data_IF_945973377691
#
_entry.id   IF_945973377691
#
_cell.length_a   1.000
_cell.length_b   1.000
_cell.length_c   1.000
_cell.angle_alpha   90.00
_cell.angle_beta   90.00
_cell.angle_gamma   90.00
#
_symmetry.space_group_name_H-M   'P 1'
#
loop_
_entity.id
_entity.type
_entity.pdbx_description
1 polymer ?
#
# COMPACT_ATOMS: atom_id res chain seq x y z
N UNK A 1 -18.16 33.08 -42.09
CA UNK A 1 -17.92 34.75 -42.43
C UNK A 1 -18.30 35.58 -41.36
N UNK A 2 -17.17 36.51 -41.00
CA UNK A 2 -16.02 36.96 -41.73
C UNK A 2 -14.57 36.49 -40.76
N UNK A 3 -13.37 36.22 -41.51
CA UNK A 3 -12.19 37.10 -42.74
C UNK A 3 -12.30 38.46 -42.23
N UNK A 4 -10.98 38.89 -42.02
CA UNK A 4 -10.03 39.23 -43.03
C UNK A 4 -8.70 40.06 -42.69
N UNK A 5 -7.68 39.46 -43.21
CA UNK A 5 -6.62 40.50 -43.41
C UNK A 5 -5.60 40.85 -42.31
N UNK A 6 -4.20 40.44 -42.28
CA UNK A 6 -3.22 40.69 -42.21
C UNK A 6 -2.70 42.52 -42.64
N UNK A 7 -1.97 43.04 -42.00
CA UNK A 7 -0.27 43.50 -42.39
C UNK A 7 0.90 42.85 -42.36
N UNK A 8 1.79 42.86 -43.20
CA UNK A 8 2.90 42.51 -43.09
C UNK A 8 4.08 43.89 -43.49
N UNK A 9 5.32 43.89 -42.73
CA UNK A 9 6.18 44.53 -43.49
C UNK A 9 7.54 44.72 -42.62
N UNK A 10 8.24 44.25 -42.26
CA UNK A 10 9.44 43.84 -42.40
C UNK A 10 10.66 45.06 -41.98
N UNK A 11 11.88 44.56 -41.54
CA UNK A 11 13.38 46.07 -41.24
C UNK A 11 14.19 44.71 -40.74
N UNK A 12 15.11 44.50 -41.79
CA UNK A 12 16.01 44.23 -41.99
C UNK A 12 17.51 44.29 -41.25
N UNK A 13 18.42 43.40 -41.01
CA UNK A 13 19.94 43.24 -40.81
C UNK A 13 20.33 44.35 -40.03
N UNK A 14 21.80 43.86 -39.70
CA UNK A 14 23.16 43.59 -40.22
C UNK A 14 24.10 43.09 -38.90
N UNK A 15 24.61 41.24 -38.92
CA UNK A 15 26.04 40.40 -38.54
C UNK A 15 26.83 41.22 -37.71
N UNK A 16 27.19 40.26 -37.28
CA UNK A 16 28.45 39.60 -37.07
C UNK A 16 28.44 38.48 -36.16
N UNK A 17 29.18 37.19 -36.83
CA UNK A 17 29.83 36.26 -37.12
C UNK A 17 30.97 35.59 -36.25
N UNK A 18 31.03 34.05 -36.14
CA UNK A 18 32.26 33.50 -36.05
C UNK A 18 32.24 32.77 -34.54
N UNK A 19 32.47 31.45 -34.34
CA UNK A 19 32.58 30.92 -32.98
C UNK A 19 32.21 29.49 -33.30
N UNK A 20 32.62 28.62 -34.12
CA UNK A 20 32.31 27.50 -33.74
C UNK A 20 34.11 26.84 -33.75
N UNK A 21 33.44 26.37 -32.27
CA UNK A 21 34.57 24.92 -31.81
C UNK A 21 33.89 23.92 -31.31
N UNK A 22 34.28 22.82 -32.40
CA UNK A 22 33.50 21.13 -31.66
C UNK A 22 34.72 20.80 -30.49
N UNK A 23 33.92 20.42 -29.40
CA UNK A 23 34.73 19.12 -28.75
C UNK A 23 33.44 18.74 -27.80
N UNK A 24 33.16 17.33 -27.87
CA UNK A 24 32.67 16.64 -26.43
C UNK A 24 31.47 16.24 -26.40
N UNK A 25 30.98 14.84 -26.49
CA UNK A 25 30.01 13.90 -25.95
C UNK A 25 28.81 13.99 -25.59
N UNK A 26 28.36 12.94 -26.79
CA UNK A 26 27.27 12.19 -27.11
C UNK A 26 26.75 11.61 -25.37
N UNK A 27 25.25 11.66 -24.94
CA UNK A 27 24.33 10.82 -24.58
C UNK A 27 24.61 10.84 -22.39
N UNK A 28 22.97 11.34 -21.92
CA UNK A 28 22.34 10.50 -21.49
C UNK A 28 20.65 11.00 -20.86
N UNK A 29 19.71 10.35 -21.37
CA UNK A 29 18.33 10.20 -20.73
C UNK A 29 18.13 11.52 -19.24
N UNK A 30 17.17 11.96 -19.10
CA UNK A 30 16.24 11.94 -17.92
C UNK A 30 15.26 10.73 -18.16
N UNK A 31 15.14 9.65 -17.68
CA UNK A 31 13.94 9.18 -17.50
C UNK A 31 13.48 9.69 -16.17
N UNK A 32 12.44 9.19 -15.38
CA UNK A 32 11.79 8.80 -14.26
C UNK A 32 12.11 9.80 -13.02
N UNK A 33 11.10 11.07 -12.99
CA UNK A 33 10.62 11.43 -11.27
C UNK A 33 10.30 10.20 -10.56
N UNK A 34 11.07 9.92 -9.79
CA UNK A 34 10.64 9.33 -7.86
C UNK A 34 9.97 8.01 -8.00
N UNK A 35 10.58 7.10 -8.17
CA UNK A 35 10.31 5.86 -7.59
C UNK A 35 10.68 6.19 -6.10
N UNK A 36 9.34 6.72 -5.29
CA UNK A 36 9.26 7.13 -3.90
C UNK A 36 10.27 5.65 -3.24
N UNK A 37 11.25 5.07 -3.21
CA UNK A 37 11.60 4.22 -1.89
C UNK A 37 11.68 4.75 -0.37
N UNK A 38 10.99 4.36 -0.22
CA UNK A 38 10.41 3.98 0.98
C UNK A 38 11.62 3.43 1.90
N UNK A 39 12.22 4.39 2.59
CA UNK A 39 13.43 3.71 3.02
C UNK A 39 13.30 2.74 4.21
N UNK A 40 13.65 1.53 4.21
CA UNK A 40 14.30 0.53 4.93
C UNK A 40 14.68 1.43 6.33
N UNK A 41 13.95 1.85 7.06
CA UNK A 41 14.62 1.81 8.20
C UNK A 41 13.89 0.47 8.61
N UNK A 42 14.40 0.69 10.04
CA UNK A 42 14.68 -0.67 10.59
C UNK A 42 13.62 -0.99 11.70
N UNK A 43 12.02 -1.83 11.43
CA UNK A 43 11.25 -2.13 11.66
C UNK A 43 12.48 -2.71 13.20
N UNK A 44 12.22 -2.41 14.06
CA UNK A 44 12.22 -3.28 15.17
C UNK A 44 11.38 -4.50 14.99
N UNK A 45 11.67 -5.84 14.90
CA UNK A 45 11.57 -6.67 14.09
C UNK A 45 10.33 -7.15 15.00
N UNK A 46 9.20 -6.60 14.90
CA UNK A 46 8.07 -6.92 15.65
C UNK A 46 7.33 -7.83 15.00
N UNK A 47 7.06 -9.23 16.51
CA UNK A 47 6.63 -10.05 15.98
C UNK A 47 5.21 -9.82 15.84
N UNK A 48 5.01 -10.76 14.57
CA UNK A 48 3.83 -11.40 14.57
C UNK A 48 3.45 -12.12 13.55
N UNK A 49 2.27 -12.99 13.84
CA UNK A 49 2.15 -14.31 13.45
C UNK A 49 0.76 -14.14 12.67
N UNK A 50 0.44 -14.82 11.56
CA UNK A 50 -0.44 -15.16 10.69
C UNK A 50 -1.05 -16.85 11.01
N UNK A 51 -2.18 -16.69 10.70
CA UNK A 51 -3.22 -18.20 10.62
C UNK A 51 -3.46 -18.07 9.29
N UNK A 52 -3.21 -19.04 8.31
CA UNK A 52 -4.15 -19.09 7.22
C UNK A 52 -5.12 -20.73 7.44
N UNK A 53 -6.23 -20.60 6.59
CA UNK A 53 -7.80 -21.74 6.39
C UNK A 53 -6.83 -22.81 6.71
N UNK A 54 -6.00 -22.99 6.24
CA UNK A 54 -5.68 -24.41 7.01
C UNK A 54 -4.29 -24.86 7.95
N UNK A 55 -5.21 -23.51 8.92
CA UNK A 55 -4.66 -23.83 10.78
C UNK A 55 -2.78 -24.05 10.13
N UNK A 56 -1.96 -23.35 9.18
CA UNK A 56 -0.56 -22.96 9.25
C UNK A 56 -0.23 -21.87 9.90
N UNK A 57 0.76 -21.76 10.64
CA UNK A 57 0.95 -20.37 11.34
C UNK A 57 2.27 -19.88 10.54
N UNK A 58 2.22 -18.75 10.16
CA UNK A 58 3.34 -17.94 9.41
C UNK A 58 3.89 -16.84 10.40
N UNK A 59 4.74 -16.98 10.51
CA UNK A 59 5.88 -15.85 11.39
C UNK A 59 6.02 -15.02 10.40
N UNK A 60 5.80 -13.96 11.02
CA UNK A 60 5.99 -12.26 9.75
C UNK A 60 6.01 -12.35 8.26
N UNK A 61 4.85 -13.04 7.67
CA UNK A 61 4.62 -13.31 6.41
C UNK A 61 4.82 -12.23 5.64
N UNK A 62 5.43 -11.93 4.54
CA UNK A 62 5.60 -10.60 4.22
C UNK A 62 4.49 -10.39 3.13
N UNK A 63 4.11 -9.31 2.58
CA UNK A 63 2.97 -8.77 1.65
C UNK A 63 2.35 -9.68 0.91
N UNK A 64 3.07 -10.70 0.21
CA UNK A 64 3.06 -11.42 -1.04
C UNK A 64 2.17 -12.56 -0.69
N UNK A 65 2.89 -12.74 1.07
CA UNK A 65 2.04 -14.50 1.47
C UNK A 65 0.99 -13.89 2.41
N UNK A 66 0.84 -13.00 2.80
CA UNK A 66 -0.52 -12.25 3.10
C UNK A 66 -1.75 -12.06 2.23
N UNK A 67 -1.37 -12.07 0.68
CA UNK A 67 -2.31 -11.88 -0.41
C UNK A 67 -2.36 -13.53 -0.67
N UNK A 68 -1.41 -14.34 -0.54
CA UNK A 68 -1.58 -15.54 -0.84
C UNK A 68 -2.57 -16.53 0.61
N UNK A 69 -2.45 -15.88 1.55
CA UNK A 69 -3.40 -16.72 2.25
C UNK A 69 -4.98 -16.07 2.37
N UNK A 70 -4.83 -14.81 2.05
CA UNK A 70 -6.31 -14.41 1.86
C UNK A 70 -6.37 -14.74 0.05
N UNK A 71 -5.90 -15.55 -0.77
CA UNK A 71 -6.67 -15.65 -1.60
C UNK A 71 -7.27 -17.05 -1.00
N UNK A 72 -6.53 -17.82 -0.47
CA UNK A 72 -7.39 -19.11 0.34
C UNK A 72 -8.38 -18.86 0.92
N UNK A 73 -8.61 -17.67 1.51
CA UNK A 73 -10.12 -17.20 1.91
C UNK A 73 -11.27 -17.88 1.08
N UNK A 74 -11.03 -17.70 -0.06
CA UNK A 74 -12.34 -18.37 -1.08
C UNK A 74 -12.20 -20.03 -0.90
N UNK A 75 -11.61 -20.20 -0.24
CA UNK A 75 -11.23 -21.60 -0.17
C UNK A 75 -12.04 -22.19 1.33
N UNK A 76 -11.83 -21.00 2.34
CA UNK A 76 -12.65 -21.54 3.24
C UNK A 76 -13.39 -22.47 3.94
N UNK A 77 -13.42 -23.63 4.83
CA UNK A 77 -14.17 -24.31 5.19
C UNK A 77 -15.55 -23.66 6.82
N UNK A 78 -15.98 -24.86 7.15
CA UNK A 78 -16.35 -24.57 8.78
C UNK A 78 -15.87 -25.08 9.66
N UNK A 79 -14.46 -25.57 9.55
CA UNK A 79 -13.32 -25.51 10.18
C UNK A 79 -12.32 -24.01 10.32
N UNK A 80 -12.45 -23.72 9.25
CA UNK A 80 -11.57 -22.13 9.21
C UNK A 80 -12.14 -21.40 8.13
N UNK A 81 -12.83 -20.90 9.00
CA UNK A 81 -14.07 -19.74 8.14
C UNK A 81 -13.15 -18.39 8.17
N UNK A 82 -11.99 -18.26 9.03
CA UNK A 82 -11.21 -16.98 8.81
C UNK A 82 -10.08 -17.20 8.45
N UNK A 83 -9.12 -15.56 8.47
CA UNK A 83 -7.87 -15.71 8.61
C UNK A 83 -7.28 -14.82 9.73
N UNK A 84 -6.70 -15.03 10.73
CA UNK A 84 -6.47 -13.92 11.57
C UNK A 84 -4.96 -13.79 11.32
N UNK A 85 -4.54 -12.32 11.60
CA UNK A 85 -2.89 -12.23 12.29
C UNK A 85 -2.87 -11.47 13.72
N UNK A 86 -1.91 -12.10 14.58
CA UNK A 86 -1.49 -11.40 15.64
C UNK A 86 -0.34 -10.86 15.51
N UNK A 87 -0.50 -9.69 16.66
CA UNK A 87 0.82 -8.73 17.07
C UNK A 87 1.20 -8.90 17.97
N UNK A 88 2.35 -8.41 18.23
CA UNK A 88 2.81 -9.08 19.71
C UNK A 88 2.05 -7.99 20.99
N UNK A 89 1.90 -6.74 20.46
CA UNK A 89 1.55 -5.71 21.04
C UNK A 89 -0.08 -6.02 21.97
N UNK A 90 -0.24 -8.01 21.54
CA UNK A 90 -2.13 -8.29 21.62
C UNK A 90 -2.90 -7.62 21.20
N UNK A 91 -2.64 -7.16 20.19
CA UNK A 91 -3.56 -7.15 18.58
C UNK A 91 -3.77 -7.85 17.73
N UNK A 92 -5.30 -8.30 17.42
CA UNK A 92 -5.56 -9.28 16.74
C UNK A 92 -6.38 -8.78 15.64
N UNK A 93 -6.08 -8.89 14.39
CA UNK A 93 -7.28 -8.82 13.22
C UNK A 93 -7.32 -10.11 12.41
N UNK A 94 -9.04 -10.19 12.70
CA UNK A 94 -9.52 -11.85 11.87
C UNK A 94 -10.57 -11.25 10.72
N UNK A 95 -10.13 -11.65 9.55
CA UNK A 95 -10.63 -11.59 8.45
C UNK A 95 -11.50 -12.63 8.16
N UNK A 96 -12.75 -12.66 7.30
CA UNK A 96 -13.81 -13.61 7.02
C UNK A 96 -13.94 -13.56 5.49
N UNK A 97 -14.22 -14.61 4.95
CA UNK A 97 -14.64 -14.66 3.54
C UNK A 97 -16.20 -13.64 3.04
N UNK A 98 -17.19 -13.61 3.91
CA UNK A 98 -18.26 -12.63 3.95
C UNK A 98 -17.81 -11.75 3.94
N UNK A 99 -16.91 -10.74 4.14
CA UNK A 99 -15.99 -9.56 4.15
C UNK A 99 -16.20 -8.99 5.51
N UNK A 100 -16.54 -9.60 6.64
CA UNK A 100 -16.35 -9.44 7.78
C UNK A 100 -15.31 -9.11 8.68
N UNK A 101 -14.78 -8.27 8.97
CA UNK A 101 -13.44 -7.94 10.05
C UNK A 101 -13.69 -8.08 11.56
N UNK A 102 -13.16 -8.54 11.69
CA UNK A 102 -12.87 -8.48 13.23
C UNK A 102 -11.74 -7.72 14.19
N UNK A 103 -11.51 -7.10 15.24
CA UNK A 103 -10.11 -6.23 15.72
C UNK A 103 -10.66 -6.49 17.19
N UNK A 104 -9.79 -7.25 17.69
CA UNK A 104 -9.51 -7.30 18.90
C UNK A 104 -8.35 -7.42 19.70
N UNK A 105 -8.08 -7.06 21.22
CA UNK A 105 -7.22 -6.89 22.02
C UNK A 105 -7.10 -8.62 22.68
N UNK A 106 -6.65 -10.07 22.51
CA UNK A 106 -6.58 -10.53 22.89
C UNK A 106 -5.43 -10.52 24.24
N UNK A 107 -4.88 -9.43 24.24
CA UNK A 107 -4.05 -9.41 25.38
C UNK A 107 -4.70 -8.76 26.67
N UNK A 108 -6.01 -8.34 26.53
CA UNK A 108 -7.10 -7.31 27.14
C UNK A 108 -8.38 -7.63 27.25
N UNK A 109 -9.22 -8.82 27.79
CA UNK A 109 -10.27 -8.93 28.25
C UNK A 109 -11.47 -7.66 28.12
N UNK A 110 -11.07 -6.80 28.74
CA UNK A 110 -12.19 -5.61 28.88
C UNK A 110 -12.30 -4.59 27.79
N UNK A 111 -11.53 -4.75 26.39
CA UNK A 111 -11.67 -4.39 25.29
C UNK A 111 -12.42 -4.91 24.40
N UNK A 112 -13.90 -4.30 23.76
CA UNK A 112 -15.12 -4.75 23.27
C UNK A 112 -14.42 -5.10 21.88
N UNK A 113 -14.26 -6.01 20.99
CA UNK A 113 -14.16 -6.27 19.80
C UNK A 113 -15.24 -5.54 19.31
N UNK A 114 -13.88 -4.84 18.10
CA UNK A 114 -14.51 -4.22 17.08
C UNK A 114 -14.97 -5.22 15.51
N UNK A 115 -16.12 -4.45 14.97
CA UNK A 115 -16.57 -5.45 14.07
C UNK A 115 -16.41 -4.42 12.81
N UNK A 116 -15.62 -4.76 11.35
CA UNK A 116 -16.27 -4.01 10.78
C UNK A 116 -17.05 -4.92 9.29
N UNK A 117 -17.72 -4.94 8.34
CA UNK A 117 -18.57 -5.18 7.66
C UNK A 117 -18.76 -4.53 6.09
N UNK A 118 -18.99 -5.39 5.47
CA UNK A 118 -18.65 -5.31 3.82
C UNK A 118 -17.01 -4.64 3.38
N UNK A 119 -16.02 -5.44 4.42
CA UNK A 119 -14.39 -4.93 3.85
C UNK A 119 -14.01 -5.30 2.94
N UNK A 120 -13.74 -5.03 1.65
CA UNK A 120 -13.35 -5.29 0.44
C UNK A 120 -11.89 -5.88 0.96
N UNK A 121 -11.18 -7.05 0.13
CA UNK A 121 -10.34 -7.58 -0.11
C UNK A 121 -8.85 -6.80 0.17
N UNK A 122 -9.07 -5.68 -0.95
CA UNK A 122 -7.72 -4.77 -0.70
C UNK A 122 -7.63 -4.05 0.63
N UNK A 123 -9.01 -3.56 1.05
CA UNK A 123 -9.11 -3.00 2.33
C UNK A 123 -8.46 -3.67 3.51
N UNK A 124 -8.94 -4.73 4.37
CA UNK A 124 -8.20 -6.25 4.10
C UNK A 124 -6.80 -6.33 4.59
N UNK A 125 -6.01 -6.68 3.08
CA UNK A 125 -4.67 -6.31 3.04
C UNK A 125 -4.25 -4.90 3.40
N UNK A 126 -4.68 -3.81 2.98
CA UNK A 126 -4.04 -2.76 3.73
C UNK A 126 -4.11 -2.70 5.30
N UNK A 127 -5.46 -3.24 6.19
CA UNK A 127 -5.29 -2.90 7.53
C UNK A 127 -3.87 -4.74 8.07
N UNK A 128 -3.83 -5.45 7.52
CA UNK A 128 -2.72 -6.30 8.03
C UNK A 128 -1.63 -5.67 7.18
N UNK A 129 -1.27 -4.81 6.39
CA UNK A 129 -0.05 -4.04 6.43
C UNK A 129 0.19 -3.07 7.45
N UNK A 130 -1.24 -2.22 8.04
CA UNK A 130 -0.80 -1.22 9.10
C UNK A 130 -0.59 -2.27 10.25
N UNK A 131 -1.55 -3.58 10.47
CA UNK A 131 -0.43 -3.88 11.69
C UNK A 131 0.69 -4.41 11.80
N UNK A 132 0.97 -5.18 10.79
CA UNK A 132 2.63 -6.04 10.56
C UNK A 132 3.49 -4.71 10.58
N UNK A 133 2.91 -3.65 10.22
CA UNK A 133 4.30 -2.15 10.73
C UNK A 133 3.86 -1.47 11.80
N UNK A 134 3.10 -2.22 12.31
CA UNK A 134 2.70 -1.37 13.73
C UNK A 134 1.97 -0.68 14.40
N UNK A 135 1.13 0.13 12.55
CA UNK A 135 0.53 1.04 13.06
C UNK A 135 -0.75 0.94 13.20
N UNK A 136 -1.19 0.52 14.99
CA UNK A 136 -2.51 -0.06 15.65
C UNK A 136 -3.32 1.56 15.62
N UNK A 137 -2.57 2.68 16.06
CA UNK A 137 -3.41 4.07 15.83
C UNK A 137 -4.43 4.10 14.63
N UNK A 138 -3.66 4.02 13.55
CA UNK A 138 -3.90 3.90 12.15
C UNK A 138 -5.19 3.32 11.81
N UNK A 139 -5.60 1.64 12.29
CA UNK A 139 -6.39 0.96 12.05
C UNK A 139 -7.69 1.08 13.11
N UNK A 140 -7.42 1.92 15.02
CA UNK A 140 -8.31 2.29 15.53
C UNK A 140 -9.52 3.46 15.07
N UNK A 141 -8.68 4.26 13.89
CA UNK A 141 -9.68 5.54 13.64
C UNK A 141 -10.40 5.23 12.57
N UNK A 142 -10.58 3.29 12.06
CA UNK A 142 -11.54 3.59 11.07
C UNK A 142 -12.93 3.46 11.80
N UNK A 143 -13.67 3.45 10.94
CA UNK A 143 -14.85 3.52 11.35
C UNK A 143 -15.98 1.51 12.07
N UNK A 144 -15.34 1.24 13.08
CA UNK A 144 -15.84 0.06 14.13
C UNK A 144 -17.11 0.13 14.55
N UNK A 145 -17.71 -1.00 14.32
CA UNK A 145 -19.02 -1.19 15.27
C UNK A 145 -18.13 -2.05 16.72
N UNK A 146 -19.12 -0.88 17.73
CA UNK A 146 -18.35 -1.82 19.15
C UNK A 146 -19.90 -1.95 19.70
#
# INVERSE_FOLDING_TARGET
MPEIAQTRRDGRSKRLSAGARCLGARFKRRHADACRVIKHEVIDAMSYFMYDVMGGTIDAPDPRTVRQVLDGLAQADDEHPDVSMSHESGWSLSAFASGLLLWENTGHDSVIPALMRAVGREEVLRLFGLLAAGDIAAIETLPWRR
#
